data_IF_417109027654
#
_entry.id   IF_417109027654
#
_cell.length_a   1.000
_cell.length_b   1.000
_cell.length_c   1.000
_cell.angle_alpha   90.00
_cell.angle_beta   90.00
_cell.angle_gamma   90.00
#
_symmetry.space_group_name_H-M   'P 1'
#
loop_
_entity.id
_entity.type
_entity.pdbx_description
1 polymer ?
#
# COMPACT_ATOMS: atom_id res chain seq x y z
N UNK A 1 21.71 4.81 4.12
CA UNK A 1 21.40 5.63 3.00
C UNK A 1 20.43 6.32 2.65
N UNK A 2 19.52 6.96 2.58
CA UNK A 2 18.20 7.81 2.58
C UNK A 2 18.33 8.25 1.26
N UNK A 3 17.67 8.09 0.55
CA UNK A 3 17.53 8.48 -1.28
C UNK A 3 16.38 9.08 -1.19
N UNK A 4 16.08 10.61 -1.73
CA UNK A 4 14.96 11.01 -2.11
C UNK A 4 15.15 12.08 -3.07
N UNK A 5 13.90 12.45 -3.81
CA UNK A 5 13.41 13.33 -5.03
C UNK A 5 12.77 14.48 -4.39
N UNK A 6 13.70 15.58 -4.92
CA UNK A 6 12.97 17.39 -4.92
C UNK A 6 12.95 17.60 -6.19
N UNK A 7 11.84 18.59 -6.61
CA UNK A 7 11.92 19.39 -7.55
C UNK A 7 13.40 20.71 -7.09
N UNK A 8 13.86 20.49 -8.85
CA UNK A 8 15.28 21.66 -8.66
C UNK A 8 14.52 22.55 -9.12
N UNK A 9 15.53 23.44 -8.15
CA UNK A 9 15.22 25.33 -8.12
C UNK A 9 16.54 26.13 -8.78
N UNK A 10 16.18 26.62 -9.95
CA UNK A 10 17.21 27.53 -10.17
C UNK A 10 18.38 27.99 -9.27
N UNK A 11 18.44 28.31 -8.37
CA UNK A 11 19.97 28.60 -7.63
C UNK A 11 20.95 27.27 -7.94
N UNK A 12 20.21 26.03 -8.11
CA UNK A 12 21.03 24.75 -8.06
C UNK A 12 21.34 24.22 -9.37
N UNK A 13 20.91 25.00 -10.32
CA UNK A 13 21.84 25.07 -11.46
C UNK A 13 23.09 25.11 -12.15
N UNK A 14 23.77 25.62 -11.15
CA UNK A 14 25.49 25.97 -11.19
C UNK A 14 26.08 24.28 -10.77
N UNK A 15 24.99 24.26 -9.71
CA UNK A 15 25.79 22.46 -9.26
C UNK A 15 25.64 21.39 -10.34
N UNK A 16 24.59 21.48 -10.68
CA UNK A 16 23.80 20.71 -11.89
C UNK A 16 24.88 20.84 -12.88
N UNK A 17 24.95 21.63 -13.10
CA UNK A 17 26.19 21.37 -14.50
C UNK A 17 27.31 21.44 -14.55
N UNK A 18 27.77 21.33 -13.32
CA UNK A 18 29.30 20.61 -12.39
C UNK A 18 28.93 19.40 -12.29
N UNK A 19 27.82 18.91 -12.39
CA UNK A 19 27.85 17.25 -11.89
C UNK A 19 27.73 16.72 -13.05
N UNK A 20 26.53 17.53 -13.89
CA UNK A 20 26.81 16.61 -15.55
C UNK A 20 27.88 16.39 -16.45
N UNK A 21 28.90 17.88 -16.40
CA UNK A 21 30.00 17.58 -16.72
C UNK A 21 31.19 16.60 -16.31
N UNK A 22 30.94 16.33 -14.76
CA UNK A 22 31.71 14.98 -13.80
C UNK A 22 31.04 14.08 -14.56
N UNK A 23 29.87 13.85 -15.17
CA UNK A 23 29.25 12.31 -15.30
C UNK A 23 29.12 11.72 -17.00
N UNK A 24 29.32 12.51 -18.13
CA UNK A 24 30.04 12.69 -19.27
C UNK A 24 30.58 13.09 -19.75
N UNK A 25 30.94 12.67 -21.00
CA UNK A 25 31.99 13.40 -22.20
C UNK A 25 31.47 14.74 -22.70
N UNK A 26 32.12 15.92 -22.84
CA UNK A 26 32.20 17.06 -23.21
C UNK A 26 31.39 17.05 -24.72
N UNK A 27 31.67 16.11 -25.16
CA UNK A 27 30.32 16.34 -26.46
C UNK A 27 29.47 15.26 -26.26
N UNK A 28 28.71 14.80 -25.44
CA UNK A 28 27.63 14.17 -24.57
C UNK A 28 26.73 14.79 -23.68
N UNK A 29 27.53 15.77 -22.97
CA UNK A 29 27.05 16.11 -21.66
C UNK A 29 25.83 17.77 -22.36
N UNK A 30 25.17 17.52 -21.38
CA UNK A 30 24.12 18.31 -21.26
C UNK A 30 24.98 20.10 -21.17
N UNK A 31 24.62 20.79 -22.08
CA UNK A 31 25.21 22.21 -21.74
C UNK A 31 24.48 23.04 -20.58
N UNK A 32 24.83 23.99 -20.22
CA UNK A 32 24.04 25.05 -19.19
C UNK A 32 22.66 25.37 -19.80
N UNK A 33 22.83 25.97 -20.85
CA UNK A 33 21.59 26.53 -21.77
C UNK A 33 20.58 25.59 -21.74
N UNK A 34 21.08 24.53 -22.32
CA UNK A 34 19.80 22.87 -22.19
C UNK A 34 19.57 22.83 -21.18
N UNK A 35 20.18 22.77 -20.14
CA UNK A 35 19.66 21.95 -18.38
C UNK A 35 18.72 23.90 -18.06
N UNK A 36 18.80 25.01 -18.25
CA UNK A 36 18.25 25.83 -17.95
C UNK A 36 17.00 25.51 -18.56
N UNK A 37 16.85 25.61 -19.84
CA UNK A 37 15.78 25.61 -20.84
C UNK A 37 14.91 24.03 -20.07
N UNK A 38 15.53 23.42 -20.25
CA UNK A 38 14.61 21.99 -19.23
C UNK A 38 14.10 22.45 -17.81
N UNK A 39 14.64 22.91 -17.53
CA UNK A 39 14.44 23.27 -15.73
C UNK A 39 13.56 24.52 -15.74
N UNK A 40 12.87 25.37 -16.86
CA UNK A 40 11.92 26.43 -16.92
C UNK A 40 10.93 26.00 -17.95
N UNK A 41 10.96 24.87 -18.85
CA UNK A 41 10.17 24.37 -20.08
C UNK A 41 9.48 23.51 -19.11
N UNK A 42 10.59 22.62 -18.41
CA UNK A 42 9.67 20.81 -18.05
C UNK A 42 10.32 20.63 -16.74
N UNK A 43 9.97 21.55 -15.83
CA UNK A 43 10.40 21.80 -14.64
C UNK A 43 9.94 20.53 -13.78
N UNK A 44 8.58 20.31 -14.13
CA UNK A 44 8.08 18.92 -13.77
C UNK A 44 8.29 17.65 -13.70
N UNK A 45 10.06 17.58 -14.38
CA UNK A 45 10.49 16.46 -15.03
C UNK A 45 11.50 16.84 -14.49
N UNK A 46 11.89 17.58 -13.95
CA UNK A 46 13.44 17.76 -13.08
C UNK A 46 13.44 17.68 -11.81
N UNK A 47 14.30 16.59 -11.02
CA UNK A 47 14.35 16.35 -9.91
C UNK A 47 15.30 16.51 -9.70
N UNK A 48 16.21 17.24 -8.33
CA UNK A 48 17.26 16.80 -7.53
C UNK A 48 17.16 15.64 -6.75
N UNK A 49 18.52 15.04 -6.58
CA UNK A 49 18.42 13.27 -5.80
C UNK A 49 19.26 14.38 -4.64
N UNK A 50 18.67 13.67 -3.68
CA UNK A 50 19.33 14.22 -2.43
C UNK A 50 19.49 12.81 -1.91
N UNK A 51 21.03 12.43 -1.17
CA UNK A 51 21.38 11.65 -0.77
C UNK A 51 22.09 11.99 0.73
N UNK A 52 21.19 11.11 1.77
CA UNK A 52 21.41 11.56 3.16
C UNK A 52 22.01 13.44 3.24
N UNK A 53 20.30 14.02 2.93
CA UNK A 53 20.38 15.55 2.94
C UNK A 53 21.08 16.23 1.92
N UNK A 54 22.24 15.69 1.64
CA UNK A 54 23.28 16.61 0.82
C UNK A 54 22.63 16.30 -0.93
N UNK A 55 23.00 17.23 -1.90
CA UNK A 55 23.04 16.91 -3.71
C UNK A 55 23.29 16.04 -3.84
N UNK A 56 22.73 14.52 -4.58
CA UNK A 56 23.83 13.33 -4.73
C UNK A 56 23.50 13.62 -6.13
N UNK A 57 22.80 14.02 -6.77
CA UNK A 57 22.90 14.03 -8.43
C UNK A 57 20.86 14.57 -8.99
N UNK A 58 21.14 14.32 -10.03
CA UNK A 58 19.73 14.90 -10.09
C UNK A 58 18.42 13.70 -11.60
N UNK A 59 17.89 13.92 -12.05
CA UNK A 59 17.20 13.15 -13.37
C UNK A 59 16.31 14.58 -13.89
N UNK A 60 16.28 14.64 -15.03
CA UNK A 60 15.86 15.48 -16.10
C UNK A 60 15.40 14.69 -17.33
N UNK A 61 14.13 15.31 -17.89
CA UNK A 61 13.56 14.63 -18.67
C UNK A 61 12.62 15.91 -19.55
N UNK A 62 12.06 15.56 -20.84
CA UNK A 62 10.76 16.40 -21.54
C UNK A 62 10.30 15.53 -22.14
N UNK A 63 8.62 16.19 -22.27
CA UNK A 63 7.73 15.67 -23.16
C UNK A 63 8.15 15.55 -24.72
N UNK A 64 7.92 14.20 -25.33
CA UNK A 64 7.76 14.39 -26.68
C UNK A 64 7.42 13.54 -27.51
N UNK A 65 6.83 13.59 -28.88
CA UNK A 65 5.94 12.68 -29.77
C UNK A 65 6.46 11.22 -30.18
N UNK A 66 8.19 11.27 -30.43
CA UNK A 66 9.22 10.43 -30.63
C UNK A 66 10.63 10.43 -29.55
N UNK A 67 11.31 9.65 -29.74
CA UNK A 67 12.79 9.28 -29.38
C UNK A 67 13.26 9.62 -30.89
N UNK A 68 13.55 10.57 -31.40
CA UNK A 68 14.29 10.97 -32.43
C UNK A 68 14.54 12.49 -32.21
N UNK A 69 16.09 12.63 -32.29
CA UNK A 69 16.78 14.09 -32.18
C UNK A 69 16.32 15.27 -32.47
N UNK A 70 15.49 15.73 -33.46
CA UNK A 70 14.50 17.16 -33.86
C UNK A 70 13.42 16.59 -32.20
N UNK A 71 12.59 15.70 -32.46
CA UNK A 71 11.53 15.60 -31.12
C UNK A 71 12.04 15.99 -29.62
N UNK A 72 13.24 15.43 -29.36
CA UNK A 72 14.33 15.08 -28.13
C UNK A 72 14.83 17.10 -28.18
N UNK A 73 14.80 17.50 -28.81
CA UNK A 73 14.95 18.82 -28.67
C UNK A 73 14.12 20.18 -27.79
N UNK A 74 13.15 20.07 -28.16
CA UNK A 74 11.68 20.85 -27.29
C UNK A 74 10.70 20.56 -26.66
N UNK A 75 10.17 21.07 -25.63
CA UNK A 75 9.36 20.43 -24.55
C UNK A 75 7.88 20.67 -25.40
N UNK A 76 7.80 19.27 -25.52
CA UNK A 76 6.23 19.00 -26.19
C UNK A 76 5.21 18.99 -25.05
N UNK A 77 3.94 19.69 -23.90
CA UNK A 77 3.89 18.96 -22.85
C UNK A 77 2.74 18.50 -23.63
N UNK A 78 1.76 17.72 -23.00
CA UNK A 78 1.15 16.87 -23.14
C UNK A 78 1.78 15.28 -23.99
N UNK A 79 2.53 15.52 -25.05
CA UNK A 79 2.99 14.58 -25.78
C UNK A 79 3.28 13.06 -24.82
N UNK A 80 2.87 11.81 -25.27
CA UNK A 80 2.87 10.44 -24.57
C UNK A 80 4.35 10.21 -24.36
N UNK A 81 5.54 10.61 -24.58
CA UNK A 81 6.91 9.92 -24.50
C UNK A 81 7.29 11.09 -23.04
N UNK A 82 7.96 10.37 -22.42
CA UNK A 82 8.64 11.28 -21.27
C UNK A 82 9.89 10.37 -21.58
N UNK A 83 10.64 11.70 -21.91
CA UNK A 83 12.11 11.45 -22.32
C UNK A 83 13.22 11.91 -21.73
N UNK A 84 13.86 11.13 -21.13
CA UNK A 84 15.01 11.34 -19.57
C UNK A 84 16.16 11.78 -20.92
N UNK A 85 16.68 13.25 -20.61
CA UNK A 85 18.40 13.34 -21.22
C UNK A 85 19.20 12.73 -19.69
N UNK A 86 18.84 12.83 -18.73
CA UNK A 86 20.54 12.89 -18.26
C UNK A 86 20.14 11.91 -16.81
N UNK A 87 20.02 11.21 -16.60
CA UNK A 87 20.54 10.52 -14.87
C UNK A 87 21.73 10.03 -14.67
N UNK A 88 21.85 11.70 -13.49
CA UNK A 88 23.41 11.91 -13.16
C UNK A 88 23.59 11.24 -11.00
N UNK A 89 24.71 11.05 -11.13
CA UNK A 89 24.39 10.74 -9.52
C UNK A 89 26.42 11.27 -9.54
N UNK A 90 26.55 11.68 -8.49
CA UNK A 90 27.84 12.47 -7.70
C UNK A 90 28.76 11.11 -8.00
N UNK A 91 30.11 11.34 -8.12
CA UNK A 91 31.05 10.27 -8.29
C UNK A 91 31.51 9.41 -7.07
N UNK A 92 30.97 10.16 -6.07
CA UNK A 92 31.03 9.77 -4.74
C UNK A 92 30.31 8.71 -3.98
N UNK A 93 29.04 8.90 -4.60
CA UNK A 93 27.84 8.01 -4.05
C UNK A 93 27.69 6.93 -5.53
N UNK A 94 28.23 6.82 -6.13
CA UNK A 94 27.87 5.67 -7.52
C UNK A 94 28.25 4.88 -6.81
N UNK A 95 27.96 3.56 -7.52
CA UNK A 95 27.94 2.06 -7.01
C UNK A 95 27.24 1.95 -5.57
N UNK A 96 26.43 2.57 -5.21
CA UNK A 96 25.56 2.33 -4.14
C UNK A 96 24.21 2.06 -3.55
N UNK A 97 23.49 2.00 -4.83
CA UNK A 97 22.58 1.99 -5.82
C UNK A 97 21.62 3.21 -5.45
N UNK A 98 22.39 4.09 -5.35
CA UNK A 98 21.69 5.51 -5.32
C UNK A 98 20.53 6.21 -6.92
N UNK A 99 21.15 5.27 -8.26
CA UNK A 99 20.57 5.64 -9.04
C UNK A 99 19.68 4.57 -9.43
N UNK A 100 19.37 3.33 -9.03
CA UNK A 100 18.32 2.84 -8.87
C UNK A 100 17.34 2.90 -7.74
N UNK A 101 17.70 3.60 -6.70
CA UNK A 101 15.99 4.05 -6.14
C UNK A 101 15.83 5.12 -6.40
N UNK A 102 17.06 6.16 -6.96
CA UNK A 102 16.60 8.06 -8.34
C UNK A 102 15.37 7.47 -8.95
N UNK A 103 15.51 6.24 -9.93
CA UNK A 103 14.94 5.89 -10.75
C UNK A 103 13.58 5.51 -10.53
N UNK A 104 13.49 4.07 -9.56
CA UNK A 104 12.06 3.99 -8.87
C UNK A 104 11.48 5.02 -8.17
N UNK A 105 11.95 6.06 -7.89
CA UNK A 105 11.11 6.77 -7.13
C UNK A 105 10.72 8.18 -7.90
N UNK A 106 11.34 8.38 -9.27
CA UNK A 106 10.98 9.19 -11.00
C UNK A 106 10.00 8.46 -11.04
N UNK A 107 10.14 6.92 -11.64
CA UNK A 107 9.01 6.52 -11.88
C UNK A 107 7.65 6.63 -11.27
N UNK A 108 8.01 6.39 -9.82
CA UNK A 108 6.35 6.75 -8.68
C UNK A 108 6.11 7.89 -9.09
N UNK A 109 6.83 9.12 -9.00
CA UNK A 109 6.56 10.49 -9.46
C UNK A 109 5.68 10.66 -10.74
N UNK A 110 6.48 9.70 -11.98
CA UNK A 110 6.23 9.94 -13.27
C UNK A 110 4.63 9.22 -13.64
N UNK A 111 4.15 8.59 -12.95
CA UNK A 111 3.11 7.59 -12.71
C UNK A 111 1.87 8.41 -12.56
N UNK A 112 1.91 9.67 -11.88
CA UNK A 112 1.00 10.77 -11.96
C UNK A 112 0.75 11.49 -13.22
N UNK A 113 1.72 11.67 -14.25
CA UNK A 113 1.65 12.69 -15.14
C UNK A 113 0.91 11.97 -16.24
N UNK A 114 0.87 12.36 -17.09
CA UNK A 114 -0.09 11.88 -18.54
C UNK A 114 0.84 11.20 -19.16
N UNK A 115 1.91 10.62 -19.20
CA UNK A 115 2.89 9.93 -19.75
C UNK A 115 2.56 8.64 -19.82
N UNK A 116 2.50 8.09 -21.33
CA UNK A 116 1.84 6.70 -21.56
C UNK A 116 3.51 5.89 -21.45
N UNK A 117 4.64 6.50 -21.73
CA UNK A 117 5.72 6.09 -21.37
C UNK A 117 6.88 6.86 -21.00
N UNK A 118 7.90 6.54 -20.09
CA UNK A 118 9.51 6.79 -20.28
C UNK A 118 10.62 6.05 -21.07
N UNK A 119 10.92 7.24 -21.83
CA UNK A 119 12.00 6.37 -22.46
C UNK A 119 13.53 7.49 -22.10
N UNK A 120 15.09 6.74 -22.74
CA UNK A 120 15.94 6.99 -22.45
C UNK A 120 16.50 5.85 -23.62
N UNK A 121 18.20 7.17 -23.57
CA UNK A 121 18.85 6.22 -24.34
C UNK A 121 20.23 5.65 -23.59
N UNK A 122 21.00 4.64 -23.29
CA UNK A 122 21.89 4.30 -22.69
C UNK A 122 23.31 3.95 -23.68
N UNK A 123 24.18 3.76 -22.77
CA UNK A 123 25.27 2.98 -23.07
C UNK A 123 25.13 1.20 -22.80
N UNK A 124 25.56 0.23 -23.30
CA UNK A 124 25.71 -1.24 -23.04
C UNK A 124 25.96 -1.26 -21.85
N UNK A 125 26.94 -0.95 -21.01
CA UNK A 125 27.56 -0.96 -19.98
C UNK A 125 26.45 -0.35 -18.49
N UNK A 126 25.66 0.55 -19.13
CA UNK A 126 24.25 1.05 -18.32
C UNK A 126 22.96 -0.35 -18.31
N UNK A 127 22.81 -0.61 -19.27
CA UNK A 127 21.57 -1.75 -19.26
C UNK A 127 21.52 -2.35 -18.11
N UNK A 128 22.38 -2.77 -17.13
CA UNK A 128 21.78 -3.47 -16.34
C UNK A 128 21.24 -3.06 -14.67
N UNK A 129 21.52 -1.42 -15.02
CA UNK A 129 20.62 -0.30 -13.83
C UNK A 129 19.28 -0.19 -14.26
N UNK A 130 19.18 -0.15 -15.85
CA UNK A 130 17.74 0.28 -16.50
C UNK A 130 17.18 -0.67 -15.87
N UNK A 131 17.65 -1.68 -15.95
CA UNK A 131 16.58 -3.37 -16.08
C UNK A 131 16.58 -3.60 -14.86
N UNK A 132 17.39 -3.36 -13.83
CA UNK A 132 17.32 -3.27 -12.28
C UNK A 132 16.34 -1.99 -11.81
N UNK A 133 16.13 -0.87 -12.72
CA UNK A 133 15.04 -0.34 -12.34
C UNK A 133 13.03 -0.40 -13.00
N UNK A 134 13.38 -1.39 -13.68
CA UNK A 134 12.49 -2.02 -14.48
C UNK A 134 12.03 -1.77 -15.86
N UNK A 135 13.32 -1.12 -16.28
CA UNK A 135 13.03 -0.73 -17.87
C UNK A 135 13.13 -1.90 -18.68
N UNK A 136 12.89 -1.91 -19.99
CA UNK A 136 12.88 -2.91 -20.70
C UNK A 136 13.87 -2.48 -22.12
N UNK A 137 14.62 -2.97 -22.48
CA UNK A 137 16.06 -2.53 -23.21
C UNK A 137 15.21 -3.06 -25.08
N UNK A 138 14.56 -1.84 -25.93
CA UNK A 138 14.03 -2.33 -27.13
C UNK A 138 15.29 -2.34 -28.50
N UNK A 139 16.17 -1.94 -28.04
CA UNK A 139 17.93 -1.92 -29.27
C UNK A 139 18.65 -0.95 -28.95
N UNK A 140 18.83 -1.17 -30.54
CA UNK A 140 19.85 0.32 -30.34
C UNK A 140 19.00 1.00 -31.12
N UNK A 141 19.67 2.31 -30.43
CA UNK A 141 18.99 3.78 -30.68
C UNK A 141 19.28 4.01 -31.99
N UNK A 142 18.59 4.82 -32.55
CA UNK A 142 18.77 5.46 -34.12
C UNK A 142 19.50 6.73 -33.32
N UNK A 143 19.74 7.06 -32.64
CA UNK A 143 20.42 8.57 -32.03
C UNK A 143 21.50 8.32 -31.80
N UNK A 144 22.66 8.68 -32.56
CA UNK A 144 24.41 8.47 -32.51
C UNK A 144 24.54 9.67 -31.90
N UNK A 145 25.13 9.49 -30.14
CA UNK A 145 25.89 10.97 -30.10
C UNK A 145 27.47 9.99 -29.33
N UNK A 146 28.34 10.23 -30.37
CA UNK A 146 29.69 9.82 -29.86
C UNK A 146 30.02 8.66 -30.75
N UNK A 147 31.28 8.02 -30.21
CA UNK A 147 31.41 6.88 -31.26
C UNK A 147 30.95 5.54 -30.94
N UNK A 148 30.16 5.47 -29.71
CA UNK A 148 29.98 4.36 -29.45
C UNK A 148 28.41 4.07 -29.66
N UNK A 149 27.74 3.09 -29.66
CA UNK A 149 26.07 2.72 -30.02
C UNK A 149 25.57 2.77 -29.02
N UNK A 150 24.18 3.42 -28.75
CA UNK A 150 23.39 3.90 -27.58
C UNK A 150 22.21 3.28 -28.28
N UNK A 151 21.45 2.53 -27.30
CA UNK A 151 20.10 1.33 -26.68
C UNK A 151 19.14 2.01 -26.22
N UNK A 152 17.87 2.23 -26.91
CA UNK A 152 17.25 2.92 -26.15
C UNK A 152 16.06 1.65 -25.42
N UNK A 153 15.51 2.87 -24.06
CA UNK A 153 15.11 1.81 -22.91
C UNK A 153 13.99 2.46 -22.71
N UNK A 154 12.90 1.64 -22.55
CA UNK A 154 11.46 1.87 -21.54
C UNK A 154 11.12 1.48 -20.76
N UNK A 155 10.16 2.29 -20.11
CA UNK A 155 9.44 2.05 -19.05
C UNK A 155 7.53 2.41 -19.34
N UNK A 156 6.82 1.61 -19.24
CA UNK A 156 5.39 1.58 -19.76
C UNK A 156 4.90 2.07 -18.48
N UNK A 157 4.33 3.22 -18.78
CA UNK A 157 3.60 3.79 -17.39
C UNK A 157 1.90 3.55 -17.13
N UNK A 158 1.72 2.69 -18.50
CA UNK A 158 0.23 1.90 -18.70
C UNK A 158 0.04 0.35 -17.99
N UNK A 159 1.39 0.58 -17.01
CA UNK A 159 1.64 -1.02 -16.60
C UNK A 159 1.56 0.00 -14.85
N UNK A 160 0.76 -0.70 -13.82
CA UNK A 160 0.76 -0.47 -12.63
C UNK A 160 1.32 -1.59 -12.44
N UNK A 161 1.71 -1.18 -10.74
CA UNK A 161 2.18 -2.70 -9.63
C UNK A 161 0.91 -2.62 -9.01
N UNK A 162 0.38 -4.21 -8.70
CA UNK A 162 -0.84 -4.69 -7.60
C UNK A 162 0.20 -5.81 -7.12
N UNK A 163 0.38 -5.84 -5.58
CA UNK A 163 0.38 -7.00 -4.84
C UNK A 163 -0.89 -7.10 -3.93
N UNK A 164 -1.27 -8.60 -4.15
CA UNK A 164 -2.11 -9.52 -3.41
C UNK A 164 -1.46 -9.56 -2.03
N UNK A 165 -2.01 -9.25 -0.76
CA UNK A 165 -1.23 -9.67 0.36
C UNK A 165 -2.46 -10.57 1.28
N UNK A 166 -2.32 -11.64 2.25
CA UNK A 166 -3.97 -12.13 2.92
C UNK A 166 -2.80 -11.47 4.17
N UNK A 167 -3.60 -10.67 5.11
CA UNK A 167 -3.35 -9.70 6.17
C UNK A 167 -3.63 -10.70 7.63
N UNK A 168 -3.07 -10.77 8.70
CA UNK A 168 -2.87 -11.35 9.80
C UNK A 168 -3.04 -13.27 9.51
N UNK A 169 -1.80 -13.29 8.67
CA UNK A 169 -1.71 -15.15 8.58
C UNK A 169 0.04 -14.96 8.26
N UNK A 170 0.72 -15.96 8.78
CA UNK A 170 1.90 -15.86 8.40
C UNK A 170 2.08 -16.75 6.68
N UNK A 171 1.19 -17.58 6.18
CA UNK A 171 1.14 -18.49 5.21
C UNK A 171 0.26 -16.99 3.93
N UNK A 172 0.17 -18.08 2.46
CA UNK A 172 -0.95 -17.74 1.66
C UNK A 172 -1.58 -18.63 1.94
N UNK A 173 -3.21 -17.89 1.69
CA UNK A 173 -4.61 -18.33 1.32
C UNK A 173 -5.30 -18.35 2.95
N UNK A 174 -4.84 -18.00 3.63
CA UNK A 174 -5.31 -17.90 5.30
C UNK A 174 -5.69 -16.70 5.23
N UNK A 175 -5.76 -15.54 6.39
CA UNK A 175 -5.94 -14.28 6.69
C UNK A 175 -7.33 -13.71 5.79
N UNK A 176 -7.29 -12.29 6.00
CA UNK A 176 -8.10 -11.47 5.22
C UNK A 176 -7.11 -10.72 3.76
N UNK A 177 -7.30 -11.35 2.43
CA UNK A 177 -6.77 -10.33 1.52
C UNK A 177 -7.40 -9.69 1.31
N UNK A 178 -6.39 -8.74 0.66
CA UNK A 178 -6.47 -7.05 0.22
C UNK A 178 -5.37 -7.12 -1.19
N UNK A 179 -6.38 -6.14 -2.30
CA UNK A 179 -5.16 -5.86 -3.28
C UNK A 179 -4.76 -4.91 -3.15
N UNK A 180 -3.47 -4.60 -3.38
CA UNK A 180 -2.49 -3.17 -3.11
C UNK A 180 -2.29 -2.69 -4.42
N UNK A 181 -2.66 -1.44 -4.64
CA UNK A 181 -2.16 -1.11 -5.90
C UNK A 181 -1.55 0.32 -5.72
N UNK A 182 0.12 0.18 -6.24
CA UNK A 182 1.11 1.38 -6.05
C UNK A 182 0.55 2.87 -7.26
N UNK A 183 -0.65 2.73 -6.99
CA UNK A 183 -1.50 3.76 -8.21
C UNK A 183 -2.34 4.70 -7.56
N UNK A 184 -2.84 6.09 -7.03
CA UNK A 184 -4.01 6.54 -7.07
C UNK A 184 -4.72 7.09 -8.35
N UNK A 185 -6.00 6.86 -8.71
CA UNK A 185 -6.62 7.96 -9.61
C UNK A 185 -8.03 8.51 -9.15
N UNK A 186 -8.60 8.50 -10.01
CA UNK A 186 -9.63 9.20 -9.56
C UNK A 186 -11.12 8.00 -9.33
N UNK A 187 -12.54 8.35 -8.56
CA UNK A 187 -12.91 7.83 -7.55
C UNK A 187 -13.65 6.32 -8.49
N UNK A 188 -13.84 6.48 -9.76
CA UNK A 188 -14.65 6.15 -10.57
C UNK A 188 -13.69 4.54 -11.01
N UNK A 189 -12.52 5.03 -10.97
CA UNK A 189 -11.56 3.98 -11.53
C UNK A 189 -11.32 2.83 -10.24
N UNK A 190 -11.10 3.88 -9.31
CA UNK A 190 -10.98 2.69 -7.85
C UNK A 190 -11.99 1.89 -7.89
N UNK A 191 -13.06 2.59 -7.82
CA UNK A 191 -14.33 1.53 -7.52
C UNK A 191 -14.28 0.92 -8.71
N UNK A 192 -14.25 0.56 -9.86
CA UNK A 192 -13.99 -0.21 -10.79
C UNK A 192 -12.92 -1.46 -11.03
N UNK A 193 -12.30 -1.08 -10.44
CA UNK A 193 -10.92 -2.13 -10.43
C UNK A 193 -11.09 -2.49 -8.77
N UNK A 194 -11.56 -2.23 -8.08
CA UNK A 194 -12.19 -2.65 -6.29
C UNK A 194 -13.10 -3.90 -6.91
N UNK A 195 -14.14 -3.62 -8.01
CA UNK A 195 -15.07 -4.51 -8.51
C UNK A 195 -14.04 -5.64 -8.79
N UNK A 196 -13.50 -5.45 -10.16
CA UNK A 196 -12.62 -6.29 -10.93
C UNK A 196 -11.94 -7.25 -9.85
N UNK A 197 -11.57 -6.91 -9.00
CA UNK A 197 -10.47 -7.38 -8.31
C UNK A 197 -11.27 -8.56 -7.17
N UNK A 198 -12.92 -8.21 -6.90
CA UNK A 198 -13.60 -8.73 -5.94
C UNK A 198 -13.39 -9.64 -4.54
N UNK A 199 -12.17 -8.95 -4.20
CA UNK A 199 -11.96 -8.89 -2.47
C UNK A 199 -12.66 -8.07 -1.50
N UNK A 200 -12.08 -8.65 -0.68
CA UNK A 200 -12.78 -7.78 0.84
C UNK A 200 -11.97 -6.15 0.70
N UNK A 201 -10.97 -5.68 0.45
CA UNK A 201 -10.71 -4.68 -0.44
C UNK A 201 -9.56 -4.36 -1.21
N UNK A 202 -9.68 -3.43 -1.76
CA UNK A 202 -8.58 -2.60 -2.96
C UNK A 202 -7.62 -1.63 -2.25
N UNK A 203 -6.96 -1.61 -2.03
CA UNK A 203 -6.19 -0.68 -1.76
C UNK A 203 -5.12 0.13 -2.61
N UNK A 204 -5.43 1.47 -2.30
CA UNK A 204 -4.57 2.81 -3.08
C UNK A 204 -4.06 3.46 -2.47
N UNK A 205 -2.22 3.10 -3.33
CA UNK A 205 -1.16 3.70 -2.40
C UNK A 205 -0.98 5.41 -3.44
N UNK A 206 -0.72 5.99 -2.80
CA UNK A 206 0.25 7.41 -3.21
C UNK A 206 1.38 7.84 -2.19
N UNK A 207 2.70 8.09 -2.76
CA UNK A 207 3.62 8.33 -1.78
C UNK A 207 3.42 10.02 -1.34
N UNK A 208 3.12 10.48 0.02
CA UNK A 208 2.89 11.54 0.13
C UNK A 208 4.76 12.18 0.11
N UNK A 209 5.57 11.59 1.17
CA UNK A 209 6.86 11.79 1.27
C UNK A 209 7.31 11.01 2.43
N UNK A 210 8.93 10.55 2.14
CA UNK A 210 9.34 9.76 2.61
C UNK A 210 8.82 8.47 2.65
N UNK A 211 8.34 8.07 3.93
CA UNK A 211 7.58 6.68 4.39
C UNK A 211 6.05 6.99 4.64
N UNK A 212 5.80 8.04 4.40
CA UNK A 212 4.56 8.43 4.61
C UNK A 212 3.42 8.75 2.76
N UNK A 213 2.50 8.06 2.93
CA UNK A 213 1.60 7.59 1.86
C UNK A 213 0.50 8.04 1.81
N UNK A 214 -0.54 8.87 1.49
CA UNK A 214 -1.94 8.58 1.10
C UNK A 214 -2.28 7.06 0.97
N UNK A 215 -3.52 6.84 1.67
CA UNK A 215 -4.30 5.88 1.44
C UNK A 215 -5.64 6.08 1.15
N UNK A 216 -6.11 4.75 0.42
CA UNK A 216 -7.51 4.71 0.44
C UNK A 216 -8.12 3.07 0.15
N UNK A 217 -8.87 3.05 0.61
CA UNK A 217 -9.76 1.36 0.60
C UNK A 217 -11.01 1.77 -0.18
N UNK A 218 -11.47 0.41 -1.18
CA UNK A 218 -12.29 0.13 -1.71
C UNK A 218 -12.71 -1.35 -1.62
N UNK A 219 -14.29 -1.41 -1.01
CA UNK A 219 -14.85 -2.68 -0.99
C UNK A 219 -15.59 -2.83 -2.71
N UNK A 220 -15.66 -3.69 -3.07
CA UNK A 220 -17.25 -3.82 -4.94
C UNK A 220 -17.89 -3.22 -4.50
N UNK A 221 -18.20 -2.54 -3.18
CA UNK A 221 -19.67 -2.00 -3.10
C UNK A 221 -19.35 -0.28 -2.94
N UNK A 222 -18.04 0.55 -2.78
CA UNK A 222 -17.39 1.83 -2.63
C UNK A 222 -16.48 1.78 -1.65
N UNK A 223 -16.14 2.69 -1.43
CA UNK A 223 -14.68 3.39 -0.18
C UNK A 223 -15.44 3.20 0.85
N UNK A 224 -14.50 2.83 1.62
CA UNK A 224 -14.63 2.89 3.31
C UNK A 224 -13.55 3.82 3.97
N UNK A 225 -13.82 4.35 4.98
CA UNK A 225 -13.05 5.56 5.13
C UNK A 225 -11.70 4.89 6.20
N UNK A 226 -11.75 3.74 6.49
CA UNK A 226 -11.01 2.98 7.61
C UNK A 226 -11.11 1.39 7.44
N UNK A 227 -9.77 0.47 6.62
CA UNK A 227 -10.04 -0.43 6.61
C UNK A 227 -8.19 -1.06 7.70
N UNK A 228 -8.30 -1.90 8.56
CA UNK A 228 -7.09 -2.26 9.53
C UNK A 228 -6.38 -3.39 8.92
N UNK A 229 -6.71 -4.28 8.17
CA UNK A 229 -6.32 -5.74 7.43
C UNK A 229 -5.62 -4.93 6.17
N UNK A 230 -5.83 -4.50 5.02
CA UNK A 230 -5.74 -3.86 3.87
C UNK A 230 -5.05 -2.72 4.52
N UNK A 231 -4.81 -1.87 5.24
CA UNK A 231 -3.67 -1.07 5.64
C UNK A 231 -2.46 -2.04 6.02
N UNK A 232 -2.37 -2.91 6.90
CA UNK A 232 -1.52 -3.72 7.16
C UNK A 232 -0.71 -4.35 6.07
N UNK A 233 -1.46 -5.03 5.41
CA UNK A 233 -1.44 -5.29 3.93
C UNK A 233 -0.76 -4.59 3.22
N UNK A 234 -1.20 -3.28 2.69
CA UNK A 234 0.08 -2.32 2.56
C UNK A 234 1.09 -1.76 2.95
N UNK A 235 1.48 -1.97 3.64
CA UNK A 235 2.08 -1.66 4.54
C UNK A 235 3.19 -3.55 4.19
N UNK A 236 2.90 -4.05 4.42
CA UNK A 236 3.18 -5.50 3.89
C UNK A 236 3.72 -5.52 2.79
N UNK A 237 3.16 -4.92 1.59
CA UNK A 237 3.50 -4.68 0.16
C UNK A 237 4.65 -3.61 0.12
N UNK A 238 4.49 -2.20 0.40
CA UNK A 238 6.07 -1.65 0.50
C UNK A 238 6.71 -2.00 0.85
N UNK A 239 6.82 -2.47 2.28
CA UNK A 239 8.54 -3.35 2.73
C UNK A 239 9.07 -4.68 1.45
N UNK A 240 7.95 -5.41 1.25
CA UNK A 240 8.37 -6.17 0.91
C UNK A 240 9.17 -6.00 -1.11
N UNK A 241 8.15 -4.74 -1.40
CA UNK A 241 8.41 -4.26 -2.68
C UNK A 241 9.89 -3.63 -2.96
N UNK A 242 10.42 -3.25 -1.47
CA UNK A 242 11.05 -2.24 -1.55
C UNK A 242 11.05 -0.58 -1.61
N UNK A 243 9.94 -0.25 -1.33
CA UNK A 243 9.22 0.85 -1.79
C UNK A 243 9.36 1.97 -0.47
N UNK A 244 9.45 0.98 0.85
CA UNK A 244 9.29 1.92 2.08
C UNK A 244 9.88 0.75 3.16
N UNK A 245 10.19 1.21 4.43
CA UNK A 245 10.26 0.62 5.91
C UNK A 245 9.56 1.64 6.88
N UNK A 246 9.62 0.58 7.53
CA UNK A 246 8.99 0.60 9.00
C UNK A 246 9.47 2.35 9.56
N UNK A 247 8.98 2.89 10.33
CA UNK A 247 7.96 2.82 10.95
C UNK A 247 6.98 3.64 9.14
N UNK A 248 5.28 3.19 8.73
CA UNK A 248 4.92 4.34 7.81
C UNK A 248 3.82 4.21 8.16
N UNK A 249 3.65 6.15 7.81
CA UNK A 249 2.25 6.37 8.03
C UNK A 249 1.42 6.35 6.95
N UNK A 250 0.40 6.79 6.84
CA UNK A 250 -0.58 5.94 5.90
C UNK A 250 -1.81 7.37 6.46
N UNK A 251 -1.87 8.77 5.73
CA UNK A 251 -3.01 9.45 5.44
C UNK A 251 -3.84 9.28 4.76
N UNK A 252 -5.17 8.97 5.90
CA UNK A 252 -6.23 8.73 5.15
C UNK A 252 -7.28 9.83 4.84
N UNK A 253 -8.18 9.78 3.67
CA UNK A 253 -8.66 10.95 3.79
C UNK A 253 -10.07 11.66 4.57
N UNK A 254 -10.57 10.72 5.62
CA UNK A 254 -11.18 11.21 6.75
C UNK A 254 -11.00 11.04 8.00
N UNK A 255 -10.18 10.20 8.03
CA UNK A 255 -10.09 9.86 9.51
C UNK A 255 -8.85 10.05 10.41
N UNK A 256 -7.94 10.66 9.28
CA UNK A 256 -6.69 11.30 9.99
C UNK A 256 -5.70 10.58 9.59
N UNK A 257 -4.39 10.15 10.49
CA UNK A 257 -3.08 9.24 9.78
C UNK A 257 -3.64 8.09 11.12
N UNK A 258 -2.59 7.10 10.56
CA UNK A 258 -2.77 5.63 10.67
C UNK A 258 -1.18 5.37 10.82
N UNK A 259 -0.98 4.76 11.45
CA UNK A 259 0.66 4.40 11.81
C UNK A 259 0.73 2.71 11.36
N UNK A 260 1.80 2.11 10.83
CA UNK A 260 2.11 0.52 10.99
C UNK A 260 3.53 0.52 11.48
N UNK A 261 3.64 -0.37 12.29
CA UNK A 261 5.14 -0.29 13.34
C UNK A 261 5.33 -1.91 12.91
N UNK A 262 6.88 -2.13 13.01
CA UNK A 262 7.36 -3.37 13.04
C UNK A 262 7.47 -3.73 14.64
N UNK A 263 7.16 -4.91 15.01
CA UNK A 263 7.78 -5.22 16.55
C UNK A 263 8.15 -7.00 16.26
N UNK A 264 9.00 -7.36 17.06
CA UNK A 264 9.28 -8.65 17.02
C UNK A 264 9.21 -8.87 18.17
N UNK A 265 8.40 -10.07 18.15
CA UNK A 265 8.22 -10.65 19.30
C UNK A 265 8.54 -12.49 18.99
N UNK A 266 8.59 -13.68 20.52
CA UNK A 266 8.80 -14.78 20.16
C UNK A 266 9.75 -15.16 18.49
N UNK A 267 10.62 -14.86 18.13
CA UNK A 267 11.72 -14.69 17.14
C UNK A 267 10.65 -14.74 15.84
N UNK A 268 9.21 -13.43 15.93
CA UNK A 268 8.49 -13.34 14.66
C UNK A 268 8.21 -12.24 14.48
N UNK A 269 8.02 -11.63 13.23
CA UNK A 269 7.72 -10.15 12.91
C UNK A 269 6.56 -9.72 12.67
N UNK A 270 5.75 -8.63 13.86
CA UNK A 270 4.01 -8.39 13.75
C UNK A 270 4.68 -7.46 13.27
N UNK A 271 3.44 -6.61 12.28
CA UNK A 271 2.92 -5.69 12.04
C UNK A 271 1.83 -5.35 12.91
N UNK A 272 2.05 -3.62 13.15
CA UNK A 272 1.19 -3.42 14.67
C UNK A 272 0.82 -2.08 14.09
N UNK A 273 -0.43 -1.98 14.27
CA UNK A 273 -1.56 -0.72 14.48
C UNK A 273 -2.25 -0.55 15.87
N UNK A 274 -2.53 0.73 15.95
CA UNK A 274 -3.06 1.38 17.21
C UNK A 274 -4.59 1.85 16.66
N UNK A 275 -5.75 1.58 17.90
CA UNK A 275 -6.87 1.90 17.63
C UNK A 275 -7.95 2.62 18.47
N UNK A 276 -8.58 3.24 18.58
CA UNK A 276 -9.02 3.29 19.40
C UNK A 276 -9.88 2.35 20.50
N UNK A 277 -10.08 1.98 21.63
CA UNK A 277 -10.52 1.09 22.28
C UNK A 277 -11.51 1.12 22.28
N UNK A 278 -12.52 0.22 22.56
CA UNK A 278 -14.47 0.06 21.91
C UNK A 278 -14.89 -0.40 23.54
N UNK A 279 -16.05 0.42 23.70
CA UNK A 279 -15.85 -0.47 25.03
C UNK A 279 -17.58 -1.09 24.67
N UNK A 280 -17.95 -1.94 25.48
CA UNK A 280 -19.60 -2.77 25.45
C UNK A 280 -20.51 -2.14 26.49
N UNK A 281 -21.44 -2.12 25.67
CA UNK A 281 -22.88 -1.99 26.79
C UNK A 281 -23.59 -3.59 26.74
N UNK A 282 -23.92 -4.17 27.74
CA UNK A 282 -24.69 -5.15 28.14
C UNK A 282 -25.85 -4.78 27.39
N UNK A 283 -26.36 -5.61 26.55
CA UNK A 283 -27.99 -5.53 26.20
C UNK A 283 -28.76 -6.99 25.72
N UNK A 284 -30.23 -6.81 25.45
CA UNK A 284 -30.90 -8.31 25.67
C UNK A 284 -30.86 -8.42 24.15
N UNK A 285 -30.39 -9.68 23.93
CA UNK A 285 -30.58 -10.43 22.36
C UNK A 285 -31.62 -9.71 21.30
N UNK A 286 -31.31 -9.85 19.92
CA UNK A 286 -32.24 -9.25 19.30
C UNK A 286 -33.29 -11.16 19.34
N UNK A 287 -34.26 -10.90 19.17
CA UNK A 287 -35.31 -11.85 19.39
C UNK A 287 -34.97 -13.41 18.35
N UNK A 288 -34.33 -12.63 17.13
CA UNK A 288 -33.83 -13.71 16.04
C UNK A 288 -32.16 -14.61 16.60
N UNK A 289 -31.66 -13.46 17.49
CA UNK A 289 -30.23 -13.82 17.47
C UNK A 289 -29.66 -15.47 17.58
N UNK A 290 -29.96 -16.07 18.22
CA UNK A 290 -30.16 -17.30 19.19
C UNK A 290 -30.35 -18.33 18.23
N UNK A 291 -31.34 -18.34 17.34
CA UNK A 291 -31.64 -18.62 16.44
C UNK A 291 -31.01 -18.94 14.97
N UNK A 292 -30.53 -17.84 14.86
CA UNK A 292 -30.06 -17.41 13.87
C UNK A 292 -28.24 -18.23 13.81
N UNK A 293 -27.86 -17.84 15.22
CA UNK A 293 -26.56 -18.52 15.16
C UNK A 293 -26.35 -20.17 15.44
N UNK A 294 -27.62 -20.54 15.40
CA UNK A 294 -28.17 -21.84 16.04
C UNK A 294 -27.16 -21.86 17.40
N UNK A 295 -27.36 -21.38 18.45
CA UNK A 295 -27.02 -21.00 19.60
C UNK A 295 -28.18 -21.97 20.68
N UNK A 296 -27.77 -22.66 21.60
CA UNK A 296 -28.67 -23.27 22.45
C UNK A 296 -28.61 -22.16 23.60
N UNK A 297 -27.19 -21.57 23.86
CA UNK A 297 -27.01 -20.41 25.23
C UNK A 297 -26.11 -19.75 24.64
N UNK A 298 -26.31 -18.28 25.24
CA UNK A 298 -25.66 -17.52 25.32
C UNK A 298 -24.92 -17.03 26.58
N UNK A 299 -23.77 -16.71 27.14
CA UNK A 299 -23.08 -16.39 28.04
C UNK A 299 -23.27 -14.96 28.35
N UNK A 300 -22.71 -13.99 27.37
CA UNK A 300 -23.24 -12.92 27.19
C UNK A 300 -23.56 -11.69 26.07
N UNK A 301 -24.05 -11.37 26.45
CA UNK A 301 -24.76 -10.11 24.82
C UNK A 301 -24.56 -9.18 25.42
N UNK A 302 -23.55 -8.24 24.47
CA UNK A 302 -23.75 -6.76 24.46
C UNK A 302 -23.68 -5.85 23.12
N UNK A 303 -23.40 -4.67 23.02
CA UNK A 303 -23.23 -4.12 21.61
C UNK A 303 -22.30 -3.05 21.94
N UNK A 304 -21.31 -2.90 20.65
CA UNK A 304 -20.58 -1.82 20.69
C UNK A 304 -20.85 -0.38 20.56
N UNK A 305 -20.69 0.96 20.28
CA UNK A 305 -20.11 1.97 20.36
C UNK A 305 -20.79 2.36 18.91
N UNK A 306 -21.26 3.46 18.65
CA UNK A 306 -21.33 4.09 16.62
C UNK A 306 -20.76 3.73 15.91
N UNK A 307 -19.19 3.82 16.22
CA UNK A 307 -18.31 3.66 15.48
C UNK A 307 -17.35 2.25 15.51
N UNK A 308 -17.85 1.17 15.50
CA UNK A 308 -18.63 -0.13 15.88
C UNK A 308 -19.59 -0.69 16.12
N UNK A 309 -20.25 -0.58 15.30
CA UNK A 309 -22.33 -1.06 16.22
C UNK A 309 -22.23 -2.62 15.83
N UNK A 310 -21.09 -3.33 16.56
CA UNK A 310 -21.69 -4.82 15.70
C UNK A 310 -22.08 -5.25 17.52
N UNK A 311 -23.43 -6.36 17.00
CA UNK A 311 -23.43 -7.29 18.58
C UNK A 311 -22.29 -8.20 18.61
N UNK A 312 -21.94 -8.38 19.94
CA UNK A 312 -21.11 -8.78 20.55
C UNK A 312 -21.38 -10.32 21.48
N UNK A 313 -21.37 -11.10 20.97
CA UNK A 313 -21.66 -12.66 21.70
C UNK A 313 -20.57 -12.95 22.17
N UNK A 314 -20.93 -13.28 23.74
CA UNK A 314 -19.93 -14.66 24.18
C UNK A 314 -20.76 -16.10 24.15
N UNK A 315 -20.26 -17.00 23.41
CA UNK A 315 -21.02 -18.32 24.01
C UNK A 315 -19.65 -20.03 24.73
N UNK A 316 -20.07 -20.57 25.23
CA UNK A 316 -19.08 -21.51 25.62
C UNK A 316 -18.25 -22.35 24.28
N UNK A 317 -16.96 -22.43 24.67
CA UNK A 317 -16.42 -23.31 23.48
C UNK A 317 -16.54 -24.35 22.65
N UNK A 318 -17.83 -25.07 23.45
CA UNK A 318 -18.53 -26.35 22.50
C UNK A 318 -19.42 -25.71 21.75
N UNK A 319 -20.45 -24.65 22.02
CA UNK A 319 -21.81 -24.12 21.37
C UNK A 319 -20.58 -23.24 20.57
N UNK A 320 -19.61 -22.73 20.22
CA UNK A 320 -18.43 -22.02 19.29
C UNK A 320 -18.22 -22.86 18.45
N UNK A 321 -17.49 -24.33 18.45
CA UNK A 321 -17.48 -25.17 17.88
C UNK A 321 -18.27 -25.91 17.29
N UNK A 322 -19.61 -25.70 17.78
CA UNK A 322 -21.04 -26.03 16.82
C UNK A 322 -21.62 -25.38 15.65
N UNK A 323 -21.13 -23.59 16.09
CA UNK A 323 -21.72 -22.89 15.14
C UNK A 323 -22.10 -23.16 14.00
N UNK A 324 -23.34 -23.31 13.46
CA UNK A 324 -24.04 -22.61 12.11
C UNK A 324 -25.13 -21.91 11.65
N UNK A 325 -24.36 -20.75 11.21
CA UNK A 325 -25.13 -19.62 11.19
C UNK A 325 -25.87 -19.56 10.34
N UNK A 326 -27.16 -19.44 10.61
CA UNK A 326 -27.96 -18.88 9.33
C UNK A 326 -27.97 -17.23 8.97
N UNK A 327 -27.32 -16.79 7.88
CA UNK A 327 -26.73 -16.11 7.19
C UNK A 327 -28.14 -14.77 6.64
N UNK A 328 -28.79 -15.86 6.34
CA UNK A 328 -30.31 -15.18 5.62
C UNK A 328 -31.14 -14.84 7.09
N UNK A 329 -30.92 -15.72 7.77
CA UNK A 329 -31.84 -14.84 9.62
C UNK A 329 -31.44 -13.55 9.76
N UNK A 330 -29.85 -13.75 10.32
CA UNK A 330 -29.21 -12.95 10.96
C UNK A 330 -29.40 -11.12 9.62
N UNK A 331 -29.64 -11.76 8.60
CA UNK A 331 -29.41 -10.56 7.32
C UNK A 331 -30.90 -9.69 7.69
N UNK A 332 -31.79 -10.64 7.95
CA UNK A 332 -33.35 -10.54 7.70
C UNK A 332 -33.59 -9.64 9.46
N UNK A 333 -32.68 -9.88 10.20
CA UNK A 333 -32.62 -9.06 11.85
C UNK A 333 -32.59 -7.71 11.77
N UNK A 334 -33.82 -7.03 11.79
CA UNK A 334 -33.52 -5.37 11.51
C UNK A 334 -32.56 -4.63 12.53
N UNK A 335 -32.30 -5.47 13.63
CA UNK A 335 -31.30 -4.62 14.82
C UNK A 335 -30.32 -5.13 14.95
N UNK A 336 -29.76 -6.17 13.66
CA UNK A 336 -28.36 -6.00 13.30
C UNK A 336 -28.20 -5.09 12.37
N UNK A 337 -27.29 -3.53 12.60
CA UNK A 337 -27.10 -2.96 11.49
C UNK A 337 -25.68 -3.10 11.18
N UNK A 338 -24.95 -3.26 11.25
CA UNK A 338 -23.39 -3.43 10.65
C UNK A 338 -22.82 -5.42 10.95
N UNK A 339 -23.22 -5.65 11.71
CA UNK A 339 -22.56 -7.16 12.12
C UNK A 339 -22.60 -7.76 13.51
N UNK A 340 -22.14 -9.24 13.62
CA UNK A 340 -22.59 -9.62 14.92
C UNK A 340 -21.16 -10.54 15.24
N UNK A 341 -20.25 -10.24 15.88
CA UNK A 341 -19.52 -11.05 16.71
C UNK A 341 -19.70 -12.04 17.78
N UNK A 342 -19.10 -13.44 17.64
CA UNK A 342 -19.19 -14.58 18.10
C UNK A 342 -17.65 -14.79 18.77
N UNK A 343 -18.02 -15.08 20.07
CA UNK A 343 -16.62 -15.41 20.64
C UNK A 343 -16.69 -16.37 21.47
N UNK A 344 -15.90 -16.81 22.03
CA UNK A 344 -15.36 -18.14 23.00
C UNK A 344 -14.09 -18.39 23.78
N UNK A 345 -14.02 -18.70 24.98
CA UNK A 345 -12.31 -18.83 25.58
C UNK A 345 -11.46 -19.67 24.45
N UNK A 346 -10.36 -19.24 24.36
CA UNK A 346 -9.41 -20.29 23.67
C UNK A 346 -8.67 -21.21 24.16
N UNK A 347 -8.44 -22.26 23.22
CA UNK A 347 -7.95 -23.87 23.79
C UNK A 347 -6.92 -23.56 22.47
N UNK A 348 -5.90 -24.72 22.59
CA UNK A 348 -4.90 -25.05 21.58
C UNK A 348 -3.45 -23.78 21.68
N UNK A 349 -3.56 -23.18 22.77
CA UNK A 349 -2.69 -22.38 23.09
C UNK A 349 -2.64 -20.71 22.31
N UNK A 350 -4.01 -19.96 21.96
CA UNK A 350 -5.00 -19.08 21.90
C UNK A 350 -5.24 -18.69 23.23
N UNK A 351 -5.67 -17.31 23.48
CA UNK A 351 -6.40 -16.50 24.80
C UNK A 351 -7.92 -16.92 24.52
N UNK A 352 -8.52 -16.61 23.14
CA UNK A 352 -9.65 -16.25 23.05
C UNK A 352 -10.23 -16.86 21.31
N UNK A 353 -10.82 -16.61 20.52
CA UNK A 353 -11.72 -17.43 19.46
C UNK A 353 -12.88 -16.25 19.19
N UNK A 354 -13.23 -15.78 17.54
CA UNK A 354 -14.18 -14.64 17.30
C UNK A 354 -14.26 -15.69 16.04
N UNK A 355 -15.64 -15.09 15.34
CA UNK A 355 -16.08 -15.14 14.45
C UNK A 355 -16.83 -14.11 14.00
N UNK A 356 -16.84 -13.27 12.56
CA UNK A 356 -17.54 -11.94 12.58
C UNK A 356 -18.19 -12.66 11.09
N UNK A 357 -19.75 -12.31 11.32
CA UNK A 357 -21.06 -11.93 10.14
C UNK A 357 -21.65 -10.58 10.50
N UNK A 358 -21.43 -10.44 8.58
CA UNK A 358 -22.11 -8.82 8.56
C UNK A 358 -22.96 -9.10 7.24
N UNK A 359 -24.03 -9.78 7.06
CA UNK A 359 -24.65 -10.18 5.58
C UNK A 359 -25.29 -8.81 5.12
N UNK A 360 -26.00 -8.11 6.37
CA UNK A 360 -26.23 -6.48 5.52
C UNK A 360 -25.36 -5.89 4.94
N UNK A 361 -23.92 -6.11 4.53
CA UNK A 361 -23.21 -5.22 4.24
C UNK A 361 -22.51 -6.24 2.97
N UNK A 362 -23.12 -7.18 2.49
CA UNK A 362 -22.56 -8.19 1.86
C UNK A 362 -21.88 -9.06 2.28
N UNK A 363 -21.52 -9.30 3.21
CA UNK A 363 -20.26 -9.92 3.75
C UNK A 363 -21.01 -11.03 5.02
N UNK A 364 -21.26 -12.55 4.06
CA UNK A 364 -21.69 -13.69 4.82
C UNK A 364 -20.93 -13.81 6.26
N UNK A 365 -19.39 -13.90 6.13
CA UNK A 365 -18.36 -14.05 6.89
C UNK A 365 -17.24 -12.94 6.48
N UNK A 366 -16.78 -12.74 7.45
CA UNK A 366 -15.56 -11.78 7.47
C UNK A 366 -14.21 -12.60 7.88
N UNK A 367 -13.37 -12.50 6.82
CA UNK A 367 -12.13 -13.73 7.12
C UNK A 367 -11.40 -13.04 8.85
N UNK A 368 -10.84 -11.90 8.90
CA UNK A 368 -10.50 -11.42 9.66
C UNK A 368 -10.59 -10.13 10.08
N UNK A 369 -11.67 -9.63 10.85
CA UNK A 369 -12.21 -8.09 11.26
C UNK A 369 -11.21 -7.66 12.49
N UNK A 370 -10.23 -6.57 12.40
CA UNK A 370 -9.58 -5.81 13.00
C UNK A 370 -10.16 -5.13 13.98
N UNK A 371 -11.18 -4.06 13.23
CA UNK A 371 -12.34 -3.76 14.11
C UNK A 371 -13.04 -4.18 15.49
N UNK A 372 -13.31 -5.81 14.86
CA UNK A 372 -14.09 -6.72 15.91
C UNK A 372 -13.33 -6.33 17.54
N UNK A 373 -11.75 -6.71 16.79
CA UNK A 373 -11.10 -7.00 18.04
C UNK A 373 -10.61 -5.91 19.01
N UNK A 374 -11.03 -4.24 18.94
CA UNK A 374 -11.05 -3.11 19.37
C UNK A 374 -11.84 -3.46 20.79
N UNK A 375 -12.95 -4.16 20.57
CA UNK A 375 -14.45 -4.56 21.54
C UNK A 375 -13.71 -6.11 22.39
N UNK A 376 -12.99 -6.69 21.76
CA UNK A 376 -12.38 -8.06 21.61
C UNK A 376 -11.53 -7.77 22.91
N UNK A 377 -10.28 -7.36 22.99
CA UNK A 377 -9.46 -7.07 23.61
C UNK A 377 -9.77 -6.91 24.79
N UNK A 378 -10.42 -5.45 25.20
CA UNK A 378 -10.75 -4.91 26.35
C UNK A 378 -11.61 -6.14 27.22
N UNK A 379 -12.66 -6.83 26.78
CA UNK A 379 -13.79 -7.90 27.48
C UNK A 379 -12.65 -9.02 27.72
N UNK A 380 -11.90 -9.66 26.78
CA UNK A 380 -10.79 -10.74 27.16
C UNK A 380 -9.88 -10.46 28.17
N UNK A 381 -9.19 -9.30 28.06
CA UNK A 381 -8.17 -8.78 29.35
C UNK A 381 -9.04 -8.74 30.70
N UNK A 382 -10.03 -8.43 30.83
CA UNK A 382 -10.81 -8.04 31.86
C UNK A 382 -11.17 -9.43 32.39
N UNK A 383 -12.28 -10.42 31.09
CA UNK A 383 -12.54 -11.82 32.11
C UNK A 383 -11.28 -12.53 31.96
N UNK A 384 -10.05 -12.83 31.84
CA UNK A 384 -9.08 -13.95 32.18
C UNK A 384 -8.20 -12.85 33.15
N UNK A 385 -8.78 -11.88 33.54
CA UNK A 385 -7.89 -10.54 35.05
C UNK A 385 -6.32 -11.16 34.29
N UNK A 386 -6.06 -10.79 32.78
CA UNK A 386 -4.77 -10.49 32.27
C UNK A 386 -4.20 -9.48 31.35
N UNK A 387 -3.64 -8.70 31.73
CA UNK A 387 -3.02 -7.54 30.47
C UNK A 387 -2.49 -8.48 29.61
N UNK A 388 -2.71 -7.72 28.09
CA UNK A 388 -1.73 -8.14 27.05
C UNK A 388 -0.27 -8.43 26.76
N UNK A 389 -0.22 -8.59 25.76
CA UNK A 389 -1.11 -9.61 24.65
C UNK A 389 -1.65 -10.28 24.43
N UNK A 390 -3.00 -10.55 24.50
CA UNK A 390 -3.89 -11.42 24.16
C UNK A 390 -3.40 -12.27 23.05
N UNK A 391 -3.40 -13.66 22.48
CA UNK A 391 -3.34 -13.98 21.50
C UNK A 391 -4.92 -14.70 20.98
N UNK A 392 -4.97 -13.93 19.62
CA UNK A 392 -6.72 -13.83 19.34
C UNK A 392 -6.38 -15.09 18.09
N UNK A 393 -7.38 -15.85 17.78
CA UNK A 393 -7.74 -16.66 16.48
C UNK A 393 -9.53 -16.02 15.85
N UNK A 394 -9.47 -15.97 14.50
CA UNK A 394 -10.52 -15.46 14.10
C UNK A 394 -10.82 -17.09 13.46
N UNK A 395 -11.56 -17.46 13.45
CA UNK A 395 -11.66 -19.29 12.84
C UNK A 395 -12.64 -19.00 11.96
N UNK A 396 -13.07 -17.88 11.33
CA UNK A 396 -13.42 -18.13 9.69
C UNK A 396 -12.67 -18.96 8.73
N UNK A 397 -13.59 -19.67 7.70
CA UNK A 397 -12.97 -20.65 6.89
C UNK A 397 -11.30 -20.08 6.11
N UNK A 398 -11.04 -18.79 6.49
CA UNK A 398 -9.45 -18.23 6.28
C UNK A 398 -8.48 -18.73 7.53
N UNK A 399 -8.92 -18.33 8.37
CA UNK A 399 -8.63 -18.12 9.86
C UNK A 399 -7.33 -17.29 9.89
N UNK A 400 -7.18 -16.71 11.07
CA UNK A 400 -6.12 -14.96 11.03
C UNK A 400 -6.47 -15.29 12.18
N UNK A 401 -4.28 -14.95 12.93
CA UNK A 401 -4.08 -15.09 14.20
C UNK A 401 -3.86 -13.17 14.57
N UNK A 402 -4.26 -12.88 15.64
CA UNK A 402 -3.96 -11.59 15.91
C UNK A 402 -3.06 -11.40 17.33
N UNK A 403 -2.38 -10.69 17.52
CA UNK A 403 -2.02 -10.43 18.96
C UNK A 403 -2.80 -8.99 19.18
N UNK A 404 -3.33 -9.01 20.66
CA UNK A 404 -3.98 -7.36 21.02
C UNK A 404 -3.70 -7.60 22.81
N UNK A 405 -3.47 -6.05 22.63
CA UNK A 405 -3.51 -5.47 24.14
C UNK A 405 -3.97 -4.25 23.78
N UNK A 406 -4.98 -3.82 25.36
CA UNK A 406 -5.34 -2.93 25.24
C UNK A 406 -4.20 -1.48 26.52
N UNK A 407 -3.89 -0.32 25.93
CA UNK A 407 -3.30 0.16 26.30
C UNK A 407 -4.19 1.82 27.79
N UNK A 408 -2.89 1.73 28.63
CA UNK A 408 -3.61 3.23 29.89
C UNK A 408 -4.42 4.05 29.71
N UNK A 409 -4.00 4.79 28.17
CA UNK A 409 -4.87 5.76 27.25
C UNK A 409 -6.09 5.70 26.51
N UNK A 410 -6.70 4.09 26.79
CA UNK A 410 -7.92 4.10 26.19
C UNK A 410 -7.64 3.68 24.32
N UNK A 411 -6.56 3.15 24.16
CA UNK A 411 -6.40 2.44 22.92
C UNK A 411 -6.10 1.33 22.84
N UNK A 412 -6.34 0.40 21.43
CA UNK A 412 -5.95 -0.83 21.21
C UNK A 412 -4.95 -1.30 19.98
N UNK A 413 -3.69 -2.25 20.66
CA UNK A 413 -2.78 -2.20 19.89
C UNK A 413 -3.42 -3.66 19.05
N UNK A 414 -3.61 -3.58 18.02
CA UNK A 414 -3.68 -5.05 17.05
C UNK A 414 -2.50 -4.80 16.17
N UNK A 415 -2.10 -6.37 16.15
CA UNK A 415 -0.42 -6.62 15.24
C UNK A 415 -1.56 -8.06 14.63
N UNK A 416 -0.69 -8.26 13.67
CA UNK A 416 -0.90 -9.28 12.61
C UNK A 416 0.33 -9.79 12.06
N UNK A 417 0.80 -10.82 10.93
CA UNK A 417 1.36 -11.00 10.17
C UNK A 417 1.09 -10.87 9.08
N UNK A 418 1.31 -11.42 8.00
CA UNK A 418 1.12 -10.69 6.48
C UNK A 418 1.85 -11.74 5.61
N UNK A 419 1.27 -11.89 4.36
CA UNK A 419 1.65 -13.06 3.45
C UNK A 419 1.63 -12.14 2.29
N UNK A 420 2.66 -12.34 1.38
CA UNK A 420 2.21 -11.70 -0.17
C UNK A 420 2.04 -12.95 -0.84
N UNK A 421 0.97 -12.96 -1.05
CA UNK A 421 0.32 -13.70 -2.57
C UNK A 421 0.96 -14.10 -3.98
N UNK A 422 1.17 -12.98 -4.80
CA UNK A 422 1.59 -12.20 -5.70
C UNK A 422 2.19 -11.15 -6.38
N UNK A 423 3.17 -11.17 -6.97
CA UNK A 423 2.88 -9.75 -7.83
C UNK A 423 2.81 -9.67 -9.36
N UNK A 424 1.92 -8.78 -9.61
CA UNK A 424 1.66 -8.64 -10.91
C UNK A 424 1.28 -6.89 -11.35
N UNK A 425 1.31 -7.04 -12.62
CA UNK A 425 1.32 -5.99 -13.69
C UNK A 425 -0.10 -5.57 -14.27
N UNK A 426 -0.92 -4.63 -13.59
CA UNK A 426 -2.13 -4.12 -14.15
C UNK A 426 -1.67 -3.75 -15.04
N UNK A 427 -2.61 -3.95 -16.54
CA UNK A 427 -2.48 -3.28 -17.84
C UNK A 427 -3.71 -2.36 -17.96
N UNK A 428 -3.45 -0.95 -18.15
CA UNK A 428 -4.35 0.50 -18.25
C UNK A 428 -4.22 -0.03 -20.55
N UNK A 429 -5.54 0.20 -20.56
CA UNK A 429 -6.03 0.35 -21.99
C UNK A 429 -5.44 1.80 -23.06
N UNK A 430 -5.29 1.99 -23.98
CA UNK A 430 -4.67 2.67 -24.88
C UNK A 430 -5.63 4.24 -25.07
N UNK A 431 -6.62 3.94 -24.53
CA UNK A 431 -8.14 5.07 -24.31
C UNK A 431 -8.24 5.61 -23.25
N UNK A 432 -7.49 4.67 -22.06
CA UNK A 432 -7.96 5.47 -20.80
C UNK A 432 -7.10 6.77 -20.37
N UNK A 433 -7.43 7.80 -21.52
CA UNK A 433 -6.64 9.32 -21.17
C UNK A 433 -7.55 9.41 -19.62
N UNK A 434 -6.51 9.86 -19.31
CA UNK A 434 -6.33 10.20 -17.33
C UNK A 434 -7.18 11.54 -17.13
#
# INVERSE_FOLDING_TARGET
>A
MRVELRPTTPSELSHIVDLERASYPEDEAATAASLDYRLREAGEYFRTVVVDDAVGGFICGTRCVSMTADAMTTHAAGAPVLAIHSVVVAPEKRRRGVATKALALYVEEMQRSSARSIRLIAKAALLPLYRGAGFEVLGLSPIVHGADPWFECAYDLRRLDMVQVDAFTDRVFGGNPAAVVFAMRDDDWMAKLAIENNLSETVYLERSTGNTFRIRWFTPGGEVDLCGHATLGAAKALHATGRADFPMTFETRNVGTLTVDRRVADGREWLAMDFPTADLVEADPPAGLEKALNADALLFVGRGPDSVPDWFVEVSPRVFAALDVDVAALAAEPDVVRGVIVTARGDDGVDFKSRFFAPRMGIPEDPVTGSAHTLLAKYWETKLQREGPLLAHQTSKRGGVLRVETTPNGRTIIQGQAALVFHAKLCLDDDDDV
#
